data_IF_977698469567
#
_entry.id   IF_977698469567
#
_cell.length_a   1.000
_cell.length_b   1.000
_cell.length_c   1.000
_cell.angle_alpha   90.00
_cell.angle_beta   90.00
_cell.angle_gamma   90.00
#
_symmetry.space_group_name_H-M   'P 1'
#
loop_
_entity.id
_entity.type
_entity.pdbx_description
1 polymer ?
#
# COMPACT_ATOMS: atom_id res chain seq x y z
N UNK A 1 -6.88 -22.40 -0.24
CA UNK A 1 -7.31 -21.57 -1.39
C UNK A 1 -8.77 -21.26 -1.22
N UNK A 2 -8.66 -20.00 -0.52
CA UNK A 2 -9.76 -19.12 -0.29
C UNK A 2 -10.47 -18.79 -1.62
N UNK A 3 -11.72 -19.05 -2.18
CA UNK A 3 -12.22 -18.66 -3.18
C UNK A 3 -12.26 -17.24 -3.36
N UNK A 4 -12.31 -16.69 -4.70
CA UNK A 4 -12.85 -14.99 -4.67
C UNK A 4 -14.05 -14.68 -4.47
N UNK A 5 -15.02 -15.62 -4.32
CA UNK A 5 -16.25 -15.16 -4.07
C UNK A 5 -16.26 -15.07 -2.41
N UNK A 6 -15.52 -15.88 -1.62
CA UNK A 6 -15.78 -15.68 -0.19
C UNK A 6 -14.72 -14.74 -0.21
N UNK A 7 -13.64 -14.36 -0.43
CA UNK A 7 -12.49 -12.63 0.08
C UNK A 7 -13.61 -11.59 -0.38
N UNK A 8 -14.28 -11.93 -1.75
CA UNK A 8 -15.20 -10.97 -2.15
C UNK A 8 -16.28 -10.33 -0.47
N UNK A 9 -17.21 -11.32 -0.31
CA UNK A 9 -17.46 -11.42 0.53
C UNK A 9 -17.26 -11.13 2.09
N UNK A 10 -16.00 -11.46 2.03
CA UNK A 10 -15.41 -10.90 3.41
C UNK A 10 -14.71 -8.97 3.61
N UNK A 11 -14.18 -8.94 1.98
CA UNK A 11 -13.68 -7.26 1.78
C UNK A 11 -15.44 -6.66 2.05
N UNK A 12 -16.52 -7.02 2.02
CA UNK A 12 -17.88 -5.88 2.49
C UNK A 12 -18.11 -6.37 3.48
N UNK A 13 -17.81 -7.43 4.20
CA UNK A 13 -18.33 -7.65 5.61
C UNK A 13 -17.51 -6.90 6.63
N UNK A 14 -16.23 -6.44 5.77
CA UNK A 14 -15.15 -5.44 6.70
C UNK A 14 -15.43 -4.01 6.28
N UNK A 15 -15.99 -3.80 5.56
CA UNK A 15 -16.26 -2.40 4.91
C UNK A 15 -16.96 -1.69 6.03
N UNK A 16 -18.22 -2.67 5.62
CA UNK A 16 -19.53 -2.23 6.51
C UNK A 16 -19.18 -2.64 7.76
N UNK A 17 -18.53 -3.52 8.88
CA UNK A 17 -17.75 -3.27 9.90
C UNK A 17 -17.04 -2.08 10.10
N UNK A 18 -16.52 -1.51 9.31
CA UNK A 18 -15.46 -0.51 9.45
C UNK A 18 -15.96 1.19 8.97
N UNK A 19 -17.32 1.08 8.89
CA UNK A 19 -17.85 1.93 8.65
C UNK A 19 -17.06 2.94 7.84
N UNK A 20 -16.40 2.33 6.64
CA UNK A 20 -15.64 2.88 5.84
C UNK A 20 -14.04 3.69 6.77
N UNK A 21 -13.66 3.19 7.47
CA UNK A 21 -12.40 4.03 8.28
C UNK A 21 -11.51 2.90 8.18
N UNK A 22 -10.40 3.41 7.72
CA UNK A 22 -8.97 2.57 6.99
C UNK A 22 -8.56 2.40 8.40
N UNK A 23 -8.66 3.10 9.72
CA UNK A 23 -8.06 2.71 10.62
C UNK A 23 -8.62 1.61 11.28
N UNK A 24 -9.44 1.79 11.15
CA UNK A 24 -10.48 0.18 11.97
C UNK A 24 -10.06 -0.85 10.74
N UNK A 25 -10.44 -0.61 9.26
CA UNK A 25 -10.09 -2.13 8.49
C UNK A 25 -8.96 -2.42 8.62
N UNK A 26 -7.72 -2.11 8.63
CA UNK A 26 -6.76 -2.35 9.03
C UNK A 26 -6.48 -2.81 10.37
N UNK A 27 -7.13 -2.80 11.36
CA UNK A 27 -6.46 -3.24 12.87
C UNK A 27 -8.03 -4.41 12.00
N UNK A 28 -8.96 -4.54 11.56
CA UNK A 28 -9.49 -5.99 11.22
C UNK A 28 -8.72 -6.61 10.70
N UNK A 29 -7.89 -6.19 9.24
CA UNK A 29 -6.84 -6.95 8.81
C UNK A 29 -6.21 -8.32 9.68
N UNK A 30 -5.61 -7.20 11.27
CA UNK A 30 -4.78 -7.53 11.58
C UNK A 30 -5.20 -9.48 12.36
N UNK A 31 -6.35 -9.38 12.41
CA UNK A 31 -7.12 -10.79 13.06
C UNK A 31 -7.46 -11.61 12.06
N UNK A 32 -7.06 -11.38 10.65
CA UNK A 32 -7.18 -12.18 9.82
C UNK A 32 -6.07 -13.23 9.76
N UNK A 33 -6.12 -14.26 9.48
CA UNK A 33 -5.17 -15.18 8.79
C UNK A 33 -4.54 -14.71 7.81
N UNK A 34 -2.96 -15.42 8.02
CA UNK A 34 -1.80 -14.92 6.93
C UNK A 34 -2.45 -15.01 5.27
N UNK A 35 -2.82 -16.25 5.07
CA UNK A 35 -3.29 -16.42 3.92
C UNK A 35 -4.51 -15.46 3.64
N UNK A 36 -5.64 -15.43 4.16
CA UNK A 36 -6.95 -14.66 3.55
C UNK A 36 -6.61 -13.13 3.71
N UNK A 37 -5.60 -12.71 4.47
CA UNK A 37 -5.22 -11.32 4.41
C UNK A 37 -4.19 -11.04 3.54
N UNK A 38 -3.19 -11.67 2.96
CA UNK A 38 -2.28 -11.79 1.85
C UNK A 38 -3.23 -11.89 0.56
N UNK A 39 -4.42 -12.73 0.18
CA UNK A 39 -4.87 -12.76 -0.46
C UNK A 39 -5.74 -11.56 -1.16
N UNK A 40 -6.08 -10.54 0.14
CA UNK A 40 -6.91 -9.27 0.22
C UNK A 40 -5.84 -8.38 -0.37
N UNK A 41 -4.55 -8.07 0.54
CA UNK A 41 -3.72 -7.06 0.67
C UNK A 41 -3.47 -7.24 -1.48
N UNK A 42 -3.56 -8.21 -2.40
CA UNK A 42 -2.57 -8.28 -3.40
C UNK A 42 -4.21 -8.97 -4.57
N UNK A 43 -5.58 -8.68 -3.54
CA UNK A 43 -6.62 -8.38 -5.10
C UNK A 43 -7.19 -7.54 -5.90
N UNK A 44 -7.77 -6.85 -6.17
CA UNK A 44 -8.96 -5.89 -6.66
C UNK A 44 -9.87 -5.70 -5.69
N UNK A 45 -10.33 -6.00 -4.53
CA UNK A 45 -10.84 -5.88 -3.79
C UNK A 45 -10.53 -4.35 -2.61
N UNK A 46 -9.39 -3.93 -2.48
CA UNK A 46 -9.24 -3.11 -1.84
C UNK A 46 -8.26 -2.31 -2.70
N UNK A 47 -8.29 -1.32 -2.84
CA UNK A 47 -7.61 0.07 -3.18
C UNK A 47 -5.61 -0.19 -2.89
N UNK A 48 -5.09 0.08 -3.00
CA UNK A 48 -3.61 0.61 -3.16
C UNK A 48 -3.58 1.40 -1.64
N UNK A 49 -4.36 2.34 -1.31
CA UNK A 49 -4.42 3.04 -0.25
C UNK A 49 -4.70 2.75 1.17
N UNK A 50 -5.50 1.53 1.30
CA UNK A 50 -5.73 0.67 2.30
C UNK A 50 -4.67 -0.17 2.45
N UNK A 51 -3.75 -1.11 1.48
CA UNK A 51 -2.72 -1.70 1.54
C UNK A 51 -1.61 -0.64 2.43
N UNK A 52 -1.61 0.47 1.63
CA UNK A 52 -0.82 1.34 2.13
C UNK A 52 -0.81 1.56 4.01
N UNK A 53 -1.63 2.49 3.93
CA UNK A 53 -2.40 2.06 5.77
C UNK A 53 -2.39 1.17 6.54
N UNK A 54 -2.69 -0.62 5.91
CA UNK A 54 -2.26 -1.54 7.07
C UNK A 54 -0.78 -1.51 7.14
N UNK A 55 0.34 -1.19 6.10
CA UNK A 55 1.54 -1.62 6.03
C UNK A 55 2.40 -0.13 7.13
N UNK A 56 2.13 0.57 6.44
CA UNK A 56 2.72 2.26 7.36
C UNK A 56 2.17 2.77 8.47
N UNK A 57 0.68 2.46 8.54
CA UNK A 57 -0.32 3.15 10.02
C UNK A 57 0.10 4.70 9.86
N UNK A 58 0.32 4.89 8.56
CA UNK A 58 0.74 6.48 8.69
C UNK A 58 -0.31 6.84 7.31
N UNK A 59 -1.14 8.62 7.23
CA UNK A 59 -1.84 9.09 6.16
C UNK A 59 -0.57 9.49 5.29
N UNK A 60 -0.37 9.53 4.35
CA UNK A 60 0.19 10.40 3.49
C UNK A 60 -0.16 11.54 2.83
N UNK A 61 0.29 12.37 2.14
CA UNK A 61 -0.10 13.96 1.95
C UNK A 61 -1.44 13.21 0.70
N UNK A 62 -2.31 14.73 0.50
CA UNK A 62 -3.54 14.34 0.18
C UNK A 62 -3.38 14.06 -1.30
N UNK A 63 -2.39 14.27 -1.90
CA UNK A 63 -2.43 13.89 -3.19
C UNK A 63 -1.41 12.74 -3.61
N UNK A 64 -0.63 12.09 -3.08
CA UNK A 64 -0.23 10.48 -2.83
C UNK A 64 -1.65 9.73 -2.58
N UNK A 65 -2.65 10.47 -1.59
CA UNK A 65 -3.49 9.42 -1.24
C UNK A 65 -4.55 9.26 -2.25
N UNK A 66 -5.32 10.33 -2.74
CA UNK A 66 -5.67 10.02 -4.03
C UNK A 66 -5.17 9.55 -4.85
N UNK A 67 -4.27 9.21 -5.48
CA UNK A 67 -3.39 8.29 -6.29
C UNK A 67 -3.36 6.97 -6.10
N UNK A 68 -2.98 6.84 -4.15
CA UNK A 68 -2.89 5.44 -4.60
C UNK A 68 -4.84 4.88 -4.04
N UNK A 69 -5.83 5.79 -3.99
CA UNK A 69 -7.61 5.14 -4.04
C UNK A 69 -7.44 4.74 -5.60
N UNK A 70 -6.89 5.88 -6.51
CA UNK A 70 -6.98 5.44 -7.82
C UNK A 70 -7.03 4.01 -8.08
N UNK A 71 -6.11 2.97 -7.62
CA UNK A 71 -5.30 2.27 -7.72
C UNK A 71 -5.90 0.74 -7.11
N UNK A 72 -5.79 -0.58 -7.63
CA UNK A 72 -6.20 -1.31 -7.02
C UNK A 72 -4.49 -1.86 -6.17
N UNK A 73 -5.11 -2.72 -5.39
CA UNK A 73 -4.30 -3.20 -4.31
C UNK A 73 -3.53 -4.18 -5.01
N UNK A 74 -3.99 -5.18 -6.54
CA UNK A 74 -3.11 -5.94 -7.50
C UNK A 74 -2.14 -5.34 -8.28
N UNK A 75 -2.50 -3.77 -8.16
CA UNK A 75 -1.58 -3.13 -8.93
C UNK A 75 -0.01 -2.97 -8.25
N UNK A 76 -0.33 -2.90 -6.66
CA UNK A 76 1.25 -2.52 -6.21
C UNK A 76 2.06 -3.82 -6.78
N UNK A 77 1.87 -4.83 -7.74
CA UNK A 77 2.58 -5.99 -8.16
C UNK A 77 3.11 -5.41 -9.05
N UNK A 78 3.00 -4.73 -9.64
CA UNK A 78 3.55 -3.68 -10.61
C UNK A 78 4.70 -2.60 -10.28
N UNK A 79 4.02 -1.48 -9.15
CA UNK A 79 4.73 -0.80 -8.53
C UNK A 79 3.89 0.02 -9.30
N UNK A 80 3.39 0.95 -8.02
CA UNK A 80 2.73 2.29 -8.59
C UNK A 80 3.65 3.63 -8.10
N UNK A 81 3.46 4.70 -8.80
CA UNK A 81 3.94 6.02 -8.77
C UNK A 81 3.01 6.23 -7.79
N UNK A 82 3.71 6.55 -6.69
CA UNK A 82 2.89 7.49 -5.64
C UNK A 82 3.30 8.90 -4.96
N UNK A 83 4.22 9.53 -5.32
CA UNK A 83 4.49 10.99 -5.40
C UNK A 83 5.93 11.18 -6.60
N UNK A 84 6.11 12.21 -6.81
CA UNK A 84 6.80 12.94 -8.30
C UNK A 84 7.55 14.32 -7.20
N UNK A 85 9.02 14.32 -7.13
CA UNK A 85 9.47 15.26 -6.39
C UNK A 85 10.96 15.61 -7.52
N UNK A 86 10.63 16.87 -8.18
CA UNK A 86 11.47 17.35 -9.42
C UNK A 86 11.44 15.96 -10.66
N UNK A 87 12.28 15.88 -10.76
CA UNK A 87 12.59 14.35 -11.45
C UNK A 87 12.96 13.38 -11.40
N UNK A 88 12.31 13.03 -9.81
CA UNK A 88 12.74 11.85 -9.22
C UNK A 88 10.84 11.23 -9.02
N UNK A 89 10.60 9.77 -9.10
CA UNK A 89 9.75 9.16 -8.50
C UNK A 89 9.56 8.35 -7.53
N UNK A 90 8.85 8.15 -6.48
CA UNK A 90 8.31 7.80 -5.49
C UNK A 90 7.66 6.35 -5.82
N UNK A 91 8.22 5.49 -5.91
CA UNK A 91 7.50 4.17 -6.36
C UNK A 91 7.55 3.27 -4.71
N UNK A 92 6.02 2.71 -4.63
CA UNK A 92 5.15 1.80 -3.95
C UNK A 92 5.08 0.44 -4.85
N UNK A 93 5.37 -0.50 -4.16
CA UNK A 93 5.58 -2.27 -4.67
C UNK A 93 5.25 -3.18 -3.60
N UNK A 94 4.88 -3.69 -3.99
CA UNK A 94 4.60 -5.18 -3.10
C UNK A 94 5.69 -5.89 -3.36
N UNK A 95 6.63 -6.42 -2.85
CA UNK A 95 7.63 -7.75 -3.16
C UNK A 95 7.42 -9.18 -2.12
N UNK A 96 7.47 -10.40 -2.53
CA UNK A 96 7.11 -11.14 -1.98
C UNK A 96 6.67 -11.00 -0.44
N UNK A 97 5.58 -9.97 -0.82
CA UNK A 97 4.40 -9.98 0.82
C UNK A 97 5.18 -9.25 1.79
N UNK A 98 6.13 -8.28 1.17
CA UNK A 98 6.28 -7.20 2.06
C UNK A 98 6.16 -5.72 0.95
N UNK A 99 6.21 -4.63 2.02
CA UNK A 99 5.57 -3.19 1.09
C UNK A 99 7.43 -2.72 1.12
N UNK A 100 7.78 -2.16 -0.20
CA UNK A 100 8.60 -1.81 -0.85
C UNK A 100 8.29 -0.19 -1.46
N UNK A 101 9.22 0.94 -1.05
CA UNK A 101 8.97 2.10 -1.44
C UNK A 101 10.82 1.80 -1.83
N UNK A 102 10.74 3.03 -3.28
CA UNK A 102 11.46 3.28 -4.32
C UNK A 102 11.84 4.49 -4.46
N UNK A 103 13.27 5.31 -4.74
CA UNK A 103 13.25 6.67 -4.91
C UNK A 103 14.08 6.37 -6.63
N UNK A 104 13.69 6.78 -7.42
CA UNK A 104 14.11 6.81 -9.01
C UNK A 104 14.12 7.50 -9.69
N UNK A 105 14.95 8.30 -10.33
CA UNK A 105 15.37 8.93 -11.85
C UNK A 105 14.53 8.58 -12.93
N UNK A 106 14.20 7.87 -12.97
CA UNK A 106 13.71 6.76 -14.44
C UNK A 106 14.70 6.10 -14.90
N UNK A 107 16.00 5.76 -14.83
CA UNK A 107 16.93 5.29 -15.33
C UNK A 107 17.76 4.45 -14.44
N UNK A 108 18.22 4.66 -12.77
CA UNK A 108 18.69 4.64 -12.02
C UNK A 108 17.98 4.71 -10.54
N UNK A 109 17.71 3.70 -9.06
CA UNK A 109 17.30 4.01 -8.12
C UNK A 109 18.44 4.05 -7.45
N UNK A 110 17.76 5.25 -6.50
CA UNK A 110 18.68 6.19 -5.57
C UNK A 110 18.53 5.25 -4.78
N UNK A 111 17.38 5.05 -3.86
CA UNK A 111 17.16 4.47 -2.77
C UNK A 111 15.68 3.53 -2.86
N UNK A 112 15.99 2.26 -1.76
CA UNK A 112 15.19 1.34 -1.62
C UNK A 112 15.24 1.02 -0.50
N UNK A 113 13.63 1.01 0.07
CA UNK A 113 13.48 0.80 1.52
C UNK A 113 12.32 0.05 1.47
N UNK A 114 12.30 -1.29 2.70
CA UNK A 114 10.82 -2.53 2.72
C UNK A 114 10.81 -2.67 4.20
N UNK A 115 9.61 -2.66 4.24
CA UNK A 115 8.92 -2.77 5.42
C UNK A 115 7.94 -2.32 5.99
N UNK A 116 7.76 -2.12 7.21
CA UNK A 116 6.52 -1.35 7.92
C UNK A 116 7.09 0.18 7.67
N UNK A 117 8.30 0.51 7.71
CA UNK A 117 8.92 1.81 7.87
C UNK A 117 9.67 2.12 6.93
N UNK A 118 9.26 1.93 5.69
CA UNK A 118 10.03 1.81 4.31
C UNK A 118 9.88 3.49 3.95
N UNK A 119 8.06 3.77 3.93
CA UNK A 119 7.70 5.19 3.13
C UNK A 119 8.43 6.20 4.35
N UNK A 120 8.26 5.87 5.93
CA UNK A 120 9.13 6.89 6.46
C UNK A 120 10.36 7.46 6.25
N UNK A 121 11.23 6.38 5.77
CA UNK A 121 12.45 6.01 5.13
C UNK A 121 12.76 6.50 4.27
N UNK A 122 12.06 6.39 3.53
CA UNK A 122 12.26 7.45 2.11
C UNK A 122 11.82 8.93 2.07
N UNK A 123 11.22 9.19 2.84
CA UNK A 123 10.22 10.78 3.27
C UNK A 123 11.38 11.56 3.95
N UNK A 124 12.00 10.07 4.84
CA UNK A 124 13.68 11.47 5.41
C UNK A 124 14.80 10.90 4.74
N UNK A 125 14.88 9.98 3.44
CA UNK A 125 15.70 10.38 2.68
C UNK A 125 15.91 11.36 1.40
N UNK A 126 14.66 11.97 1.80
CA UNK A 126 14.47 12.79 0.17
C UNK A 126 14.81 14.13 1.50
N UNK A 127 14.19 14.35 2.24
CA UNK A 127 14.17 16.21 3.39
C UNK A 127 15.86 15.87 3.19
N UNK A 128 16.57 15.06 3.82
CA UNK A 128 18.18 14.97 3.92
C UNK A 128 18.99 15.23 2.66
N UNK A 129 18.50 15.05 1.31
CA UNK A 129 19.33 14.54 -0.20
C UNK A 129 18.43 15.56 -0.71
N UNK A 130 17.32 15.77 -1.11
CA UNK A 130 16.82 16.95 -2.40
C UNK A 130 16.70 18.56 -1.45
#
# INVERSE_FOLDING_TARGET
MTDYMELAELADSLFEASDDDDELLAKMLDTLDEETRGALLSSDLLNAYQVFYYYFRETPDELTMERLQLHAASDLARGLVIDEVDLYEVIFLMEDGEPVVLLTDGENTLARFSGTEAYAEIARYMEECL
#
